data_IF_610967872865
#
_entry.id   IF_610967872865
#
_cell.length_a   1.000
_cell.length_b   1.000
_cell.length_c   1.000
_cell.angle_alpha   90.00
_cell.angle_beta   90.00
_cell.angle_gamma   90.00
#
_symmetry.space_group_name_H-M   'P 1'
#
loop_
_entity.id
_entity.type
_entity.pdbx_description
1 polymer ?
#
# COMPACT_ATOMS: atom_id res chain seq x y z
N UNK A 1 47.19 -10.47 -80.59
CA UNK A 1 48.57 -9.88 -80.85
C UNK A 1 49.26 -9.53 -79.95
N UNK A 2 49.63 -10.31 -79.38
CA UNK A 2 51.69 -10.28 -79.94
C UNK A 2 52.55 -9.64 -78.58
N UNK A 3 53.34 -10.65 -78.36
CA UNK A 3 54.35 -11.14 -78.54
C UNK A 3 54.85 -10.45 -76.97
N UNK A 4 55.79 -11.42 -76.44
CA UNK A 4 56.75 -12.36 -76.37
C UNK A 4 57.67 -11.96 -75.45
N UNK A 5 58.36 -12.12 -74.16
CA UNK A 5 59.91 -13.35 -74.16
C UNK A 5 61.05 -12.54 -73.78
N UNK A 6 61.65 -12.72 -72.99
CA UNK A 6 62.57 -13.38 -72.62
C UNK A 6 63.53 -13.44 -71.55
N UNK A 7 63.55 -14.29 -71.12
CA UNK A 7 65.23 -15.54 -70.17
C UNK A 7 65.93 -14.35 -69.85
N UNK A 8 66.48 -14.53 -68.80
CA UNK A 8 67.60 -14.73 -67.90
C UNK A 8 68.20 -14.95 -66.43
N UNK A 9 68.54 -16.17 -66.48
CA UNK A 9 69.03 -16.75 -65.23
C UNK A 9 70.56 -16.59 -64.91
N UNK A 10 71.29 -17.10 -63.94
CA UNK A 10 71.20 -16.76 -62.60
C UNK A 10 72.05 -16.42 -61.50
N UNK A 11 71.60 -16.28 -60.25
CA UNK A 11 72.66 -15.75 -59.22
C UNK A 11 72.81 -16.46 -57.89
N UNK A 12 73.47 -17.02 -57.76
CA UNK A 12 73.23 -17.69 -56.11
C UNK A 12 74.10 -16.88 -55.03
N UNK A 13 73.41 -16.54 -54.08
CA UNK A 13 73.43 -15.47 -53.02
C UNK A 13 72.74 -16.09 -51.92
N UNK A 14 73.37 -16.29 -51.12
CA UNK A 14 73.56 -16.77 -49.62
C UNK A 14 71.71 -16.78 -48.66
N UNK A 15 71.88 -17.79 -48.44
CA UNK A 15 70.94 -17.98 -46.66
C UNK A 15 71.31 -17.21 -45.94
N UNK A 16 70.13 -16.39 -45.71
CA UNK A 16 70.04 -15.86 -44.31
C UNK A 16 68.93 -16.00 -43.56
N UNK A 17 69.51 -17.07 -42.75
CA UNK A 17 68.38 -17.56 -41.70
C UNK A 17 67.47 -16.51 -40.77
N UNK A 18 65.96 -16.88 -41.22
CA UNK A 18 65.23 -16.53 -40.86
C UNK A 18 64.95 -17.00 -38.93
N UNK A 19 65.20 -15.81 -38.39
CA UNK A 19 65.02 -16.11 -36.35
C UNK A 19 63.51 -15.83 -36.43
N UNK A 20 62.76 -17.09 -36.18
CA UNK A 20 61.80 -17.56 -35.58
C UNK A 20 61.69 -16.51 -34.21
N UNK A 21 60.69 -15.10 -33.61
CA UNK A 21 61.01 -14.53 -32.85
C UNK A 21 59.51 -15.87 -32.15
N UNK A 22 59.88 -16.48 -31.01
CA UNK A 22 58.38 -17.07 -29.92
C UNK A 22 57.91 -15.88 -29.85
N UNK A 23 56.64 -15.93 -29.67
CA UNK A 23 55.46 -15.05 -29.32
C UNK A 23 55.74 -14.96 -27.59
N UNK A 24 56.08 -13.87 -27.12
CA UNK A 24 56.15 -13.97 -25.36
C UNK A 24 54.42 -14.09 -25.13
N UNK A 25 54.59 -14.93 -24.33
CA UNK A 25 54.04 -14.85 -23.83
C UNK A 25 53.20 -13.83 -22.58
N UNK A 26 52.24 -13.57 -22.70
CA UNK A 26 51.44 -12.13 -22.29
C UNK A 26 50.80 -13.32 -20.95
N UNK A 27 51.80 -12.57 -19.69
CA UNK A 27 51.78 -12.84 -18.37
C UNK A 27 49.84 -12.03 -18.08
N UNK A 28 48.92 -12.85 -17.84
CA UNK A 28 47.90 -12.49 -17.97
C UNK A 28 48.48 -11.88 -16.34
N UNK A 29 48.12 -10.75 -16.16
CA UNK A 29 47.82 -9.98 -14.88
C UNK A 29 46.59 -10.47 -14.53
N UNK A 30 46.11 -11.17 -13.48
CA UNK A 30 45.58 -11.57 -12.91
C UNK A 30 45.48 -10.21 -11.96
N UNK A 31 44.59 -10.01 -12.09
CA UNK A 31 43.58 -8.20 -11.03
C UNK A 31 43.05 -9.03 -10.14
N UNK A 32 44.17 -8.95 -9.49
CA UNK A 32 43.82 -8.97 -7.42
C UNK A 32 42.94 -8.28 -7.02
N UNK A 33 41.68 -8.29 -7.01
CA UNK A 33 40.94 -7.17 -6.37
C UNK A 33 41.51 -6.70 -5.23
N UNK A 34 42.01 -5.65 -4.97
CA UNK A 34 42.19 -5.38 -3.45
C UNK A 34 41.43 -6.13 -2.16
N UNK A 35 42.27 -6.49 -1.33
CA UNK A 35 41.53 -7.06 0.14
C UNK A 35 40.96 -5.71 0.75
N UNK A 36 40.99 -4.50 0.56
CA UNK A 36 40.70 -3.39 1.03
C UNK A 36 39.56 -3.20 0.31
N UNK A 37 39.54 -3.41 -0.91
CA UNK A 37 38.06 -2.82 -1.58
C UNK A 37 36.77 -4.34 -1.19
N UNK A 38 37.40 -5.11 -1.33
CA UNK A 38 36.41 -6.59 -0.59
C UNK A 38 35.80 -5.99 0.66
N UNK A 39 36.39 -5.63 2.03
CA UNK A 39 36.43 -5.40 2.95
C UNK A 39 35.29 -4.25 3.27
N UNK A 40 35.18 -2.94 2.18
CA UNK A 40 34.48 -2.16 1.98
C UNK A 40 33.18 -2.65 1.45
N UNK A 41 33.08 -3.52 0.14
CA UNK A 41 31.83 -4.04 0.17
C UNK A 41 31.34 -4.63 0.93
N UNK A 42 32.21 -5.52 1.89
CA UNK A 42 30.95 -6.42 2.84
C UNK A 42 30.80 -5.55 3.20
N UNK A 43 31.42 -5.00 4.11
CA UNK A 43 30.86 -3.27 5.10
C UNK A 43 29.22 -3.09 4.54
N UNK A 44 29.57 -2.44 3.31
CA UNK A 44 28.41 -1.43 2.84
C UNK A 44 27.42 -2.51 2.04
N UNK A 45 27.49 -4.46 1.80
CA UNK A 45 26.65 -5.36 2.03
C UNK A 45 26.15 -5.10 3.52
N UNK A 46 26.58 -5.77 4.51
CA UNK A 46 26.31 -5.87 5.21
C UNK A 46 25.53 -4.42 6.25
N UNK A 47 25.66 -3.11 5.94
CA UNK A 47 24.66 -2.26 6.46
C UNK A 47 23.78 -2.13 5.41
N UNK A 48 23.51 -2.48 4.04
CA UNK A 48 22.74 -2.37 3.20
C UNK A 48 21.21 -3.27 3.77
N UNK A 49 21.83 -4.50 3.86
CA UNK A 49 21.11 -5.61 4.25
C UNK A 49 20.43 -5.42 5.65
N UNK A 50 21.55 -5.34 6.69
CA UNK A 50 21.09 -4.92 8.73
C UNK A 50 20.46 -3.64 8.55
N UNK A 51 20.76 -1.96 8.05
CA UNK A 51 20.36 -1.25 8.27
C UNK A 51 19.39 -0.38 7.35
N UNK A 52 19.86 -0.85 6.41
CA UNK A 52 19.01 -0.20 5.07
C UNK A 52 17.28 0.18 5.15
N UNK A 53 16.94 -0.95 5.63
CA UNK A 53 15.10 -0.80 5.43
C UNK A 53 14.98 -0.73 7.04
N UNK A 54 15.44 -0.31 8.08
CA UNK A 54 14.83 0.13 8.86
C UNK A 54 15.25 1.78 8.87
N UNK A 55 16.40 2.03 8.54
CA UNK A 55 16.60 4.00 7.90
C UNK A 55 15.56 4.51 7.51
N UNK A 56 15.09 3.51 6.05
CA UNK A 56 14.62 3.71 5.01
C UNK A 56 13.05 4.36 5.79
N UNK A 57 12.37 3.15 6.52
CA UNK A 57 11.29 2.70 7.29
C UNK A 57 10.95 4.26 8.26
N UNK A 58 11.78 4.43 8.60
CA UNK A 58 12.10 5.54 9.43
C UNK A 58 12.23 6.77 9.02
N UNK A 59 12.68 7.21 8.13
CA UNK A 59 12.58 7.80 7.16
C UNK A 59 11.57 8.39 6.29
N UNK A 60 10.82 7.42 6.37
CA UNK A 60 9.60 7.65 5.44
C UNK A 60 7.98 7.81 6.68
N UNK A 61 8.41 6.39 7.50
CA UNK A 61 6.65 7.29 8.59
C UNK A 61 7.04 7.64 9.85
N UNK A 62 6.56 8.84 9.87
CA UNK A 62 7.38 9.93 11.16
C UNK A 62 6.19 10.45 11.42
N UNK A 63 6.20 10.85 12.81
CA UNK A 63 5.50 11.10 13.69
C UNK A 63 6.23 12.69 14.04
N UNK A 64 5.36 14.18 13.83
CA UNK A 64 6.07 15.48 13.48
C UNK A 64 6.22 15.97 14.29
N UNK A 65 5.99 15.17 15.90
CA UNK A 65 6.67 15.77 17.28
C UNK A 65 5.79 16.78 17.73
N UNK A 66 4.70 17.21 17.04
CA UNK A 66 3.61 18.43 17.33
C UNK A 66 3.21 17.28 18.89
N UNK A 67 2.63 18.07 20.10
CA UNK A 67 2.34 17.47 21.10
C UNK A 67 0.64 17.47 21.08
N UNK A 68 0.44 16.01 21.63
CA UNK A 68 -0.97 15.61 21.26
C UNK A 68 -1.66 16.74 21.64
N UNK A 69 -3.13 16.55 21.37
CA UNK A 69 -4.26 17.18 21.71
C UNK A 69 -4.72 16.97 23.37
N UNK A 70 -5.46 18.17 23.84
CA UNK A 70 -6.12 17.61 25.49
C UNK A 70 -7.19 16.51 24.75
N UNK A 71 -7.34 15.40 25.64
CA UNK A 71 -8.21 14.26 26.14
C UNK A 71 -8.84 14.50 26.94
N UNK A 72 -10.19 14.58 26.93
CA UNK A 72 -11.48 14.47 28.17
C UNK A 72 -11.53 13.19 28.83
N UNK A 73 -12.13 13.39 29.77
CA UNK A 73 -12.46 12.22 30.06
C UNK A 73 -13.98 11.38 29.84
N UNK A 74 -15.01 12.53 28.97
CA UNK A 74 -16.01 12.09 28.06
C UNK A 74 -15.58 11.74 26.75
N UNK A 75 -14.09 11.90 26.15
CA UNK A 75 -14.13 11.33 24.95
C UNK A 75 -13.09 10.09 25.62
N UNK A 76 -12.28 10.13 26.64
CA UNK A 76 -11.64 8.58 27.00
C UNK A 76 -12.85 7.46 27.24
N UNK A 77 -13.74 7.84 27.90
CA UNK A 77 -14.93 6.71 28.48
C UNK A 77 -15.62 6.40 27.32
N UNK A 78 -16.02 7.45 26.16
CA UNK A 78 -16.61 7.05 25.14
C UNK A 78 -15.66 6.25 23.72
N UNK A 79 -14.31 6.64 23.87
CA UNK A 79 -13.44 5.67 23.04
C UNK A 79 -13.45 4.14 22.97
N UNK A 80 -13.05 3.89 24.65
CA UNK A 80 -12.96 2.54 25.27
C UNK A 80 -14.31 1.66 24.92
N UNK A 81 -15.45 2.63 24.68
CA UNK A 81 -17.00 1.52 24.12
C UNK A 81 -16.86 1.55 22.87
N UNK A 82 -16.17 1.97 21.58
CA UNK A 82 -16.08 2.12 20.23
C UNK A 82 -15.55 1.15 19.80
N UNK A 83 -16.39 0.56 18.54
CA UNK A 83 -15.58 -0.39 17.89
C UNK A 83 -15.14 0.13 16.28
N UNK A 84 -13.37 0.22 16.55
CA UNK A 84 -12.82 1.09 15.93
C UNK A 84 -12.12 0.36 14.74
N UNK A 85 -12.57 0.90 13.33
CA UNK A 85 -12.24 0.29 12.04
C UNK A 85 -11.21 0.98 11.43
N UNK A 86 -10.14 0.80 11.00
CA UNK A 86 -9.31 1.45 9.93
C UNK A 86 -9.38 0.77 8.73
N UNK A 87 -9.64 1.69 7.66
CA UNK A 87 -9.72 1.31 6.18
C UNK A 87 -8.38 1.36 5.25
N UNK A 88 -7.35 1.57 6.01
CA UNK A 88 -6.26 1.07 5.32
C UNK A 88 -4.39 1.52 6.63
N UNK A 89 -4.35 1.12 5.89
CA UNK A 89 -2.54 0.58 6.69
C UNK A 89 -1.46 0.17 5.61
N UNK A 90 -0.05 0.19 5.61
CA UNK A 90 0.85 -0.23 4.96
C UNK A 90 2.16 -1.00 5.90
N UNK A 91 1.84 -1.44 6.70
CA UNK A 91 2.35 -2.15 7.78
C UNK A 91 3.20 -3.33 7.44
N UNK A 92 2.48 -3.84 6.45
CA UNK A 92 3.29 -5.32 5.73
C UNK A 92 4.21 -5.15 4.60
N UNK A 93 4.45 -3.95 4.38
CA UNK A 93 5.27 -3.48 3.79
C UNK A 93 6.87 -3.30 4.24
N UNK A 94 7.14 -3.13 5.94
CA UNK A 94 7.76 -3.07 6.67
C UNK A 94 8.37 -4.68 7.25
N UNK A 95 9.67 -4.15 7.42
CA UNK A 95 10.63 -5.58 8.10
C UNK A 95 10.12 -5.51 9.54
N UNK A 96 9.44 -5.43 10.15
CA UNK A 96 8.48 -5.29 11.59
C UNK A 96 7.86 -6.48 12.01
N UNK A 97 8.15 -6.90 13.24
CA UNK A 97 7.44 -7.95 13.99
C UNK A 97 6.00 -7.37 14.25
N UNK A 98 4.72 -7.28 13.93
CA UNK A 98 3.38 -6.70 13.80
C UNK A 98 3.27 -6.96 15.46
N UNK A 99 3.84 -8.16 16.07
CA UNK A 99 3.15 -8.45 17.27
C UNK A 99 4.27 -7.60 18.46
N UNK A 100 5.19 -7.22 18.35
CA UNK A 100 6.04 -6.58 19.01
C UNK A 100 6.11 -4.94 19.02
N UNK A 101 5.91 -4.31 19.93
CA UNK A 101 6.16 -2.81 19.75
C UNK A 101 7.19 -2.46 19.00
N UNK A 102 7.46 -1.59 18.46
CA UNK A 102 8.52 -1.31 17.33
C UNK A 102 8.66 0.57 17.60
N UNK A 103 9.72 1.17 17.46
CA UNK A 103 10.32 2.33 17.83
C UNK A 103 10.51 3.18 16.63
N UNK A 104 9.60 2.32 15.34
CA UNK A 104 9.73 2.95 14.20
C UNK A 104 8.03 2.42 13.43
N UNK A 105 7.70 3.28 12.56
CA UNK A 105 6.36 3.13 12.41
C UNK A 105 5.37 3.64 13.25
N UNK A 106 4.25 3.32 12.74
CA UNK A 106 2.72 4.20 13.34
C UNK A 106 1.84 3.31 14.05
N UNK A 107 2.39 1.82 13.49
CA UNK A 107 1.09 0.41 13.99
C UNK A 107 1.72 -0.96 14.08
N UNK A 108 1.72 -1.55 15.31
CA UNK A 108 1.82 -2.43 15.44
C UNK A 108 0.77 -3.20 16.25
N UNK A 109 0.62 -4.64 16.60
CA UNK A 109 -0.64 -4.83 17.45
C UNK A 109 -0.68 -4.36 18.82
N UNK A 110 0.15 -4.83 19.72
CA UNK A 110 -0.22 -3.46 21.08
C UNK A 110 -0.16 -2.14 20.50
N UNK A 111 -0.22 -1.17 19.72
CA UNK A 111 -0.53 -0.10 19.43
C UNK A 111 -2.14 -0.11 19.12
N UNK A 112 -2.48 -0.81 17.94
CA UNK A 112 -3.89 -1.12 17.81
C UNK A 112 -4.27 -1.65 19.18
N UNK A 113 -4.02 -3.01 20.08
CA UNK A 113 -4.83 -2.85 21.59
C UNK A 113 -5.04 -1.48 21.83
N UNK A 114 -3.96 -1.05 22.42
CA UNK A 114 -3.81 0.35 23.00
C UNK A 114 -5.42 1.61 22.39
N UNK A 115 -5.05 1.79 21.34
CA UNK A 115 -6.00 2.35 20.31
C UNK A 115 -7.42 1.58 20.29
N UNK A 116 -7.65 0.52 20.88
CA UNK A 116 -9.11 0.04 20.79
C UNK A 116 -9.41 -0.18 19.66
N UNK A 117 -8.32 -0.73 18.42
CA UNK A 117 -8.53 -1.03 16.89
C UNK A 117 -9.49 -2.66 17.43
N UNK A 118 -10.65 -2.19 16.51
CA UNK A 118 -11.90 -3.55 16.57
C UNK A 118 -10.85 -4.07 15.10
N UNK A 119 -11.04 -3.74 13.89
CA UNK A 119 -9.91 -4.27 12.20
C UNK A 119 -9.41 -3.57 11.89
N UNK A 120 -8.44 -3.83 11.33
CA UNK A 120 -7.52 -3.32 10.39
C UNK A 120 -7.34 -3.90 9.11
N UNK A 121 -7.65 -3.14 8.29
CA UNK A 121 -7.70 -3.38 6.85
C UNK A 121 -5.97 -3.02 6.51
N UNK A 122 -5.46 -4.00 6.03
CA UNK A 122 -3.72 -4.34 5.61
C UNK A 122 -3.88 -4.08 4.36
N UNK A 123 -2.93 -2.85 3.54
CA UNK A 123 -2.53 -3.00 1.92
C UNK A 123 -1.38 -4.06 1.61
N UNK A 124 -1.45 -3.99 0.47
CA UNK A 124 -0.29 -4.46 0.15
C UNK A 124 0.38 -3.20 -1.19
N UNK A 125 1.56 -2.69 -0.76
CA UNK A 125 2.14 -1.79 -2.05
C UNK A 125 3.16 -3.08 -2.78
N UNK A 126 2.82 -2.61 -3.82
CA UNK A 126 4.38 -3.62 -4.41
C UNK A 126 5.13 -3.06 -5.62
N UNK A 127 4.90 -1.66 -6.37
CA UNK A 127 5.85 -1.15 -6.29
C UNK A 127 5.25 0.46 -6.68
N UNK A 128 6.14 1.44 -6.28
CA UNK A 128 6.26 2.77 -6.29
C UNK A 128 7.07 3.50 -7.44
N UNK A 129 6.81 4.34 -7.69
CA UNK A 129 7.80 5.05 -8.88
C UNK A 129 9.25 6.01 -8.23
N UNK A 130 10.31 6.00 -8.92
CA UNK A 130 11.50 6.32 -8.39
C UNK A 130 11.39 7.87 -8.82
N UNK A 131 11.61 9.03 -7.63
CA UNK A 131 11.21 10.39 -7.38
C UNK A 131 9.82 10.54 -7.19
N UNK A 132 8.99 9.47 -7.22
CA UNK A 132 7.54 9.98 -6.93
C UNK A 132 6.97 10.97 -6.11
N UNK A 133 5.63 11.36 -7.00
CA UNK A 133 5.34 12.75 -6.31
C UNK A 133 3.91 12.82 -6.89
N UNK A 134 3.19 13.80 -6.65
CA UNK A 134 1.37 13.90 -6.14
C UNK A 134 1.51 14.44 -7.96
N UNK A 135 1.59 14.60 -8.41
CA UNK A 135 1.47 15.50 -9.93
C UNK A 135 1.13 14.68 -11.16
N UNK A 136 2.62 13.90 -10.93
CA UNK A 136 2.64 12.95 -12.28
C UNK A 136 3.75 12.16 -12.10
N UNK A 137 3.47 11.03 -12.24
CA UNK A 137 4.70 9.38 -12.37
C UNK A 137 4.69 8.71 -13.70
N UNK A 138 5.45 8.20 -14.08
CA UNK A 138 5.54 7.28 -15.16
C UNK A 138 5.92 5.99 -14.06
N UNK A 139 5.41 4.60 -15.14
CA UNK A 139 5.55 3.25 -14.06
C UNK A 139 6.59 2.68 -14.47
N UNK A 140 7.96 3.18 -14.93
CA UNK A 140 8.75 2.93 -15.49
C UNK A 140 10.25 2.11 -14.53
N UNK A 141 10.09 2.50 -13.14
CA UNK A 141 10.98 2.87 -12.02
C UNK A 141 10.12 1.49 -10.90
N UNK A 142 10.70 1.63 -10.02
CA UNK A 142 10.22 0.76 -9.05
C UNK A 142 10.90 1.00 -7.99
N UNK A 143 11.05 1.79 -6.80
CA UNK A 143 11.65 2.18 -5.62
C UNK A 143 11.40 0.82 -4.34
N UNK A 144 10.57 -0.57 -4.87
CA UNK A 144 10.27 -1.12 -3.72
C UNK A 144 10.87 -2.41 -4.29
N UNK A 145 11.54 -2.47 -5.13
CA UNK A 145 12.63 -3.71 -5.67
C UNK A 145 13.52 -3.35 -4.61
N UNK A 146 14.48 -2.68 -4.49
CA UNK A 146 15.59 -2.76 -3.48
C UNK A 146 15.32 -2.55 -2.05
N UNK A 147 14.01 -2.67 -1.81
CA UNK A 147 13.67 -2.60 -0.51
C UNK A 147 13.41 -4.24 -0.18
N UNK A 148 12.74 -4.75 -0.80
CA UNK A 148 12.09 -6.44 -0.97
C UNK A 148 14.04 -6.85 -0.82
N UNK A 149 14.77 -6.75 -1.68
CA UNK A 149 16.17 -7.73 -2.12
C UNK A 149 16.92 -7.33 -0.23
N UNK A 150 16.67 -5.95 0.17
CA UNK A 150 17.43 -5.46 1.18
C UNK A 150 16.56 -6.25 2.22
N UNK A 151 15.79 -6.20 2.92
CA UNK A 151 14.78 -7.33 3.43
C UNK A 151 14.94 -9.03 3.41
N UNK A 152 15.99 -9.35 2.23
CA UNK A 152 15.82 -10.32 2.11
C UNK A 152 14.63 -11.53 2.30
N UNK A 153 13.64 -10.94 1.19
CA UNK A 153 12.36 -11.19 0.99
C UNK A 153 12.01 -12.44 0.07
N UNK A 154 12.04 -13.48 0.13
CA UNK A 154 12.04 -14.58 -1.22
C UNK A 154 12.20 -14.12 -2.28
N UNK A 155 13.45 -15.12 -2.63
CA UNK A 155 13.49 -14.62 -4.30
C UNK A 155 12.33 -14.56 -5.87
N UNK A 156 11.37 -15.28 -4.97
CA UNK A 156 9.85 -14.82 -6.38
C UNK A 156 9.35 -13.34 -6.27
N UNK A 157 9.85 -13.14 -4.81
CA UNK A 157 9.23 -10.98 -4.76
C UNK A 157 9.70 -10.41 -5.30
N UNK A 158 11.05 -10.51 -6.09
CA UNK A 158 12.00 -9.77 -6.54
C UNK A 158 11.96 -9.35 -7.58
N UNK A 159 10.99 -10.06 -8.39
CA UNK A 159 10.81 -9.87 -9.93
C UNK A 159 9.08 -9.85 -10.25
N UNK A 160 8.23 -10.59 -9.28
CA UNK A 160 6.71 -10.34 -9.45
C UNK A 160 6.18 -9.39 -8.38
N UNK A 161 5.69 -8.82 -8.95
CA UNK A 161 4.67 -7.90 -7.97
C UNK A 161 3.78 -8.41 -7.51
N UNK A 162 2.76 -9.84 -8.01
CA UNK A 162 2.32 -10.51 -7.45
C UNK A 162 2.68 -11.25 -6.43
N UNK A 163 4.02 -12.20 -6.47
CA UNK A 163 4.42 -12.87 -5.73
C UNK A 163 4.69 -12.02 -4.11
N UNK A 164 4.81 -10.60 -4.19
CA UNK A 164 4.74 -9.46 -3.26
C UNK A 164 3.49 -9.78 -2.88
N UNK A 165 2.59 -9.11 -3.07
CA UNK A 165 1.11 -9.50 -2.27
C UNK A 165 1.12 -10.72 -1.84
N UNK A 166 1.44 -11.69 -2.27
CA UNK A 166 1.08 -12.93 -1.75
C UNK A 166 2.05 -13.10 -0.70
N UNK A 167 3.19 -12.89 -0.52
CA UNK A 167 4.06 -12.88 0.67
C UNK A 167 3.17 -11.95 1.48
N UNK A 168 3.09 -10.53 1.33
CA UNK A 168 2.68 -9.71 2.85
C UNK A 168 1.35 -10.95 2.89
N UNK A 169 0.09 -11.32 2.50
CA UNK A 169 -0.51 -12.36 2.59
C UNK A 169 -0.15 -13.09 3.40
N UNK A 170 0.83 -14.00 3.31
CA UNK A 170 1.79 -15.04 3.88
C UNK A 170 2.27 -14.52 5.28
N UNK A 171 2.83 -13.11 5.48
CA UNK A 171 3.72 -12.52 6.73
C UNK A 171 2.18 -12.13 7.63
N UNK A 172 1.01 -11.63 7.16
CA UNK A 172 -0.01 -11.51 7.75
C UNK A 172 -0.23 -12.81 8.80
N UNK A 173 -0.42 -14.15 7.75
CA UNK A 173 -0.66 -15.30 8.65
C UNK A 173 0.12 -15.91 9.37
N UNK A 174 1.15 -15.96 9.64
CA UNK A 174 2.53 -16.20 10.16
C UNK A 174 2.42 -15.25 11.52
N UNK A 175 1.84 -13.79 11.55
CA UNK A 175 1.60 -12.86 12.55
C UNK A 175 0.42 -13.43 13.41
N UNK A 176 -1.07 -13.91 12.34
CA UNK A 176 -1.88 -14.22 13.20
C UNK A 176 -1.84 -15.65 13.88
N UNK A 177 -1.24 -16.82 13.38
CA UNK A 177 -1.08 -17.89 13.96
C UNK A 177 0.16 -17.84 15.02
N UNK A 178 0.65 -16.58 15.57
CA UNK A 178 2.08 -16.15 16.49
C UNK A 178 1.27 -15.64 17.37
N UNK A 179 -0.07 -15.27 17.22
CA UNK A 179 -0.55 -14.07 18.38
C UNK A 179 -1.53 -14.20 19.51
N UNK A 180 -1.46 -15.76 19.71
CA UNK A 180 -2.37 -16.42 20.71
C UNK A 180 -3.66 -16.32 20.78
N UNK A 181 -4.29 -16.13 19.37
CA UNK A 181 -5.04 -15.56 19.37
C UNK A 181 -5.87 -13.79 19.60
N UNK A 182 -4.35 -13.23 19.70
CA UNK A 182 -5.18 -11.65 19.75
C UNK A 182 -5.22 -11.13 18.16
N UNK A 183 -4.60 -11.58 17.45
CA UNK A 183 -5.02 -11.40 15.78
C UNK A 183 -5.89 -12.23 14.95
N UNK A 184 -6.90 -11.79 14.18
CA UNK A 184 -7.66 -12.80 13.56
C UNK A 184 -7.80 -12.68 11.97
N UNK A 185 -7.69 -13.46 11.30
CA UNK A 185 -8.42 -12.69 10.00
C UNK A 185 -9.30 -13.11 9.62
N UNK A 186 -9.92 -11.91 8.88
CA UNK A 186 -11.51 -11.55 8.53
C UNK A 186 -11.23 -11.69 6.46
N UNK A 187 -12.07 -12.72 6.32
CA UNK A 187 -12.10 -12.89 4.87
C UNK A 187 -13.78 -12.97 4.56
N UNK A 188 -14.79 -13.33 5.32
CA UNK A 188 -15.88 -13.73 5.47
C UNK A 188 -16.45 -13.06 6.20
N UNK A 189 -18.11 -12.89 6.17
CA UNK A 189 -18.60 -11.95 7.61
C UNK A 189 -19.30 -12.50 8.14
N UNK A 190 -19.06 -14.13 8.68
CA UNK A 190 -19.20 -15.03 9.61
C UNK A 190 -18.15 -14.99 9.98
N UNK A 191 -16.50 -14.59 9.42
CA UNK A 191 -15.79 -14.51 10.58
C UNK A 191 -15.73 -13.27 11.15
N UNK A 192 -16.09 -12.14 10.52
CA UNK A 192 -16.43 -10.68 11.14
C UNK A 192 -17.30 -10.52 12.03
N UNK A 193 -18.37 -11.06 11.97
CA UNK A 193 -19.17 -11.80 13.11
C UNK A 193 -18.96 -12.65 14.53
N UNK A 194 -18.09 -12.97 14.11
CA UNK A 194 -17.41 -14.03 15.14
C UNK A 194 -16.63 -13.17 16.07
N UNK A 195 -15.66 -12.50 15.32
CA UNK A 195 -15.18 -11.37 15.77
C UNK A 195 -15.57 -10.39 16.38
N UNK A 196 -16.64 -9.60 16.36
CA UNK A 196 -17.47 -9.16 17.37
C UNK A 196 -18.13 -9.46 18.40
N UNK A 197 -18.92 -10.52 18.37
CA UNK A 197 -19.10 -11.37 19.35
C UNK A 197 -18.04 -11.54 20.67
N UNK A 198 -16.72 -11.69 20.21
CA UNK A 198 -15.65 -12.50 21.04
C UNK A 198 -15.19 -10.70 21.47
N UNK A 199 -15.53 -9.78 21.08
CA UNK A 199 -15.03 -8.66 21.21
C UNK A 199 -16.38 -7.99 22.42
N UNK A 200 -17.39 -8.82 22.54
CA UNK A 200 -18.73 -7.82 22.82
C UNK A 200 -18.63 -9.00 24.60
N UNK A 201 -17.97 -10.23 24.53
CA UNK A 201 -17.99 -10.94 25.73
C UNK A 201 -16.90 -10.65 26.81
N UNK A 202 -16.05 -9.44 26.85
CA UNK A 202 -15.37 -9.09 27.04
C UNK A 202 -14.09 -10.31 27.62
N UNK A 203 -13.01 -9.47 28.37
CA UNK A 203 -11.44 -10.53 28.22
C UNK A 203 -10.51 -10.00 26.83
N UNK A 204 -10.02 -11.11 26.55
CA UNK A 204 -9.18 -11.16 25.32
C UNK A 204 -9.56 -10.65 23.94
N UNK A 205 -9.30 -9.17 23.81
CA UNK A 205 -10.48 -9.33 22.40
C UNK A 205 -9.43 -8.83 21.74
N UNK A 206 -9.79 -9.72 20.08
CA UNK A 206 -8.76 -10.07 19.25
C UNK A 206 -9.06 -8.36 18.32
N UNK A 207 -7.95 -8.31 17.40
CA UNK A 207 -7.86 -7.53 16.65
C UNK A 207 -7.79 -8.33 15.25
N UNK A 208 -9.67 -7.71 14.51
CA UNK A 208 -9.86 -8.30 13.04
C UNK A 208 -8.45 -7.79 12.08
N UNK A 209 -8.13 -8.70 11.27
CA UNK A 209 -6.85 -8.47 9.66
C UNK A 209 -7.52 -8.73 8.32
N UNK A 210 -7.73 -7.73 7.76
CA UNK A 210 -8.25 -7.87 6.17
C UNK A 210 -7.12 -7.62 5.16
N UNK A 211 -7.02 -8.49 4.64
CA UNK A 211 -5.98 -7.99 3.43
C UNK A 211 -7.00 -6.99 2.35
N UNK A 212 -5.81 -6.24 1.58
CA UNK A 212 -6.35 -5.20 0.45
C UNK A 212 -5.14 -5.24 -0.35
N UNK A 213 -5.32 -4.55 -1.99
CA UNK A 213 -4.13 -4.41 -2.98
C UNK A 213 -4.40 -2.82 -3.02
N UNK A 214 -2.83 -2.43 -2.82
CA UNK A 214 -3.19 -0.66 -3.21
C UNK A 214 -2.27 -0.88 -4.66
N UNK A 215 -2.94 -0.84 -5.32
CA UNK A 215 -2.73 -0.94 -7.25
C UNK A 215 -2.75 -2.16 -7.53
N UNK A 216 -3.54 -2.52 -8.34
CA UNK A 216 -3.93 -3.90 -9.45
C UNK A 216 -2.99 -4.12 -10.30
N UNK A 217 -2.15 -3.32 -10.52
CA UNK A 217 -0.91 -3.20 -11.45
C UNK A 217 -0.17 -4.85 -11.11
N UNK A 218 -0.21 -5.24 -9.57
CA UNK A 218 0.32 -6.80 -9.20
C UNK A 218 -0.28 -7.68 -10.35
N UNK A 219 -1.23 -7.44 -11.08
CA UNK A 219 -2.21 -8.59 -11.45
C UNK A 219 -0.55 -8.87 -12.54
N UNK A 220 0.13 -8.21 -13.34
CA UNK A 220 1.07 -8.04 -14.21
C UNK A 220 0.48 -8.43 -15.30
N UNK A 221 -0.60 -8.16 -15.72
CA UNK A 221 -1.47 -7.89 -16.96
C UNK A 221 -2.35 -9.43 -17.43
N UNK A 222 -2.42 -9.90 -16.52
CA UNK A 222 -3.43 -11.03 -16.29
C UNK A 222 -4.71 -11.42 -15.52
N UNK A 223 -5.55 -10.61 -15.71
CA UNK A 223 -7.09 -10.87 -14.85
C UNK A 223 -7.50 -12.03 -13.80
N UNK A 224 -6.55 -12.96 -13.90
CA UNK A 224 -6.69 -14.53 -13.30
C UNK A 224 -6.18 -14.38 -12.36
N UNK A 225 -5.14 -13.24 -12.08
CA UNK A 225 -4.56 -13.07 -10.86
C UNK A 225 -5.40 -12.46 -9.71
N UNK A 226 -6.39 -12.22 -10.34
CA UNK A 226 -7.40 -11.83 -8.77
C UNK A 226 -8.06 -13.06 -8.07
N UNK A 227 -7.93 -13.79 -9.00
CA UNK A 227 -8.59 -15.21 -8.20
C UNK A 227 -7.44 -15.84 -7.55
N UNK A 228 -6.21 -15.68 -7.40
CA UNK A 228 -4.79 -16.10 -6.68
C UNK A 228 -5.37 -15.07 -5.68
N UNK A 229 -5.05 -13.71 -5.69
CA UNK A 229 -5.24 -12.81 -4.62
C UNK A 229 -6.59 -13.61 -3.54
N UNK A 230 -7.63 -13.30 -3.85
CA UNK A 230 -8.89 -13.87 -3.72
C UNK A 230 -8.77 -15.10 -2.52
N UNK A 231 -7.93 -16.13 -3.42
CA UNK A 231 -7.45 -17.35 -2.64
C UNK A 231 -6.93 -16.88 -1.40
N UNK A 232 -5.45 -16.09 -1.47
CA UNK A 232 -4.59 -15.94 -0.33
C UNK A 232 -5.52 -14.87 0.35
N UNK A 233 -6.64 -14.70 0.13
CA UNK A 233 -7.28 -14.24 1.35
C UNK A 233 -7.54 -11.89 1.13
N UNK A 234 -6.89 -11.65 -0.06
CA UNK A 234 -7.59 -10.17 -0.13
C UNK A 234 -8.80 -10.31 -0.24
N UNK A 235 -9.00 -8.88 -0.18
CA UNK A 235 -11.08 -8.88 0.51
C UNK A 235 -11.01 -7.53 -0.23
N UNK A 236 -9.85 -6.59 -0.77
CA UNK A 236 -10.38 -5.17 -1.20
C UNK A 236 -9.21 -4.66 -2.48
N UNK A 237 -9.43 -3.95 -3.10
CA UNK A 237 -8.76 -3.64 -3.91
C UNK A 237 -8.68 -2.21 -5.28
N UNK A 238 -7.77 -1.52 -4.90
CA UNK A 238 -7.66 0.09 -5.74
C UNK A 238 -7.03 -0.64 -7.09
N UNK A 239 -7.58 -0.16 -8.33
CA UNK A 239 -7.35 -0.21 -9.29
C UNK A 239 -5.52 0.38 -9.69
N UNK A 240 -5.02 1.09 -9.17
CA UNK A 240 -4.12 2.25 -9.29
C UNK A 240 -3.35 2.28 -7.86
N UNK A 241 -2.32 2.46 -8.23
CA UNK A 241 -1.28 3.80 -7.29
C UNK A 241 -0.68 4.98 -7.59
N UNK A 242 0.79 5.24 -7.58
CA UNK A 242 0.81 6.41 -7.95
C UNK A 242 1.32 6.88 -10.14
N UNK A 243 0.61 5.63 -10.37
CA UNK A 243 0.84 5.62 -11.99
C UNK A 243 -0.17 5.11 -12.46
N UNK A 244 -0.42 5.51 -13.57
CA UNK A 244 -1.39 4.96 -14.72
C UNK A 244 -1.03 3.19 -15.00
N UNK A 245 -1.81 2.28 -15.14
CA UNK A 245 -1.69 1.15 -15.42
C UNK A 245 -2.77 0.60 -16.86
N UNK A 246 -2.49 -0.67 -17.11
CA UNK A 246 -3.26 -1.58 -18.15
C UNK A 246 -4.76 -1.32 -17.75
N UNK A 247 -5.05 -1.18 -16.49
CA UNK A 247 -6.66 -1.21 -15.81
C UNK A 247 -7.05 0.20 -15.93
N UNK A 248 -6.56 1.28 -15.59
CA UNK A 248 -7.28 2.58 -15.00
C UNK A 248 -5.92 3.76 -15.25
N UNK A 249 -6.20 5.36 -14.99
CA UNK A 249 -5.61 6.52 -14.66
C UNK A 249 -5.46 6.02 -13.08
N UNK A 250 -4.20 7.18 -12.59
CA UNK A 250 -3.99 6.78 -11.73
C UNK A 250 -4.22 9.00 -11.51
N UNK A 251 -4.65 9.34 -10.09
CA UNK A 251 -4.62 10.65 -10.12
C UNK A 251 -3.25 10.94 -10.11
N UNK A 252 -2.14 10.44 -9.68
CA UNK A 252 -1.19 10.96 -10.08
C UNK A 252 -0.28 10.18 -11.19
N UNK A 253 -0.66 9.80 -12.13
CA UNK A 253 -0.01 9.54 -13.32
C UNK A 253 -0.04 10.61 -14.20
N UNK A 254 0.75 9.89 -15.87
CA UNK A 254 0.91 11.36 -16.12
C UNK A 254 -0.43 11.48 -17.25
N UNK A 255 -1.49 10.19 -18.01
CA UNK A 255 -2.19 10.64 -18.61
C UNK A 255 -3.82 10.91 -17.68
N UNK A 256 -3.74 10.42 -16.64
CA UNK A 256 -4.80 10.30 -15.68
C UNK A 256 -6.58 10.11 -16.38
N UNK A 257 -6.44 9.22 -17.07
CA UNK A 257 -7.49 8.43 -17.78
C UNK A 257 -8.77 7.72 -17.21
N UNK A 258 -9.64 7.21 -17.71
CA UNK A 258 -10.73 6.39 -17.21
C UNK A 258 -10.12 4.86 -17.17
N UNK A 259 -11.44 4.34 -16.96
CA UNK A 259 -11.48 2.57 -17.06
C UNK A 259 -11.08 2.55 -17.96
N UNK A 260 -9.81 1.54 -18.76
CA UNK A 260 -9.56 0.59 -19.64
C UNK A 260 -11.07 -0.45 -19.78
N UNK A 261 -10.99 -0.89 -21.46
CA UNK A 261 -11.32 -2.42 -21.16
C UNK A 261 -11.41 -3.28 -20.18
N UNK A 262 -10.06 -3.78 -20.16
CA UNK A 262 -9.53 -4.73 -19.09
C UNK A 262 -9.72 -3.95 -17.47
N UNK A 263 -9.86 -2.94 -17.25
CA UNK A 263 -10.11 -2.38 -15.97
C UNK A 263 -11.71 -2.25 -15.76
N UNK A 264 -12.36 -2.05 -16.22
CA UNK A 264 -14.02 -2.68 -15.87
C UNK A 264 -13.90 -4.43 -16.29
N UNK A 265 -13.87 -4.84 -16.32
CA UNK A 265 -13.61 -6.50 -16.69
C UNK A 265 -12.86 -6.65 -14.98
N UNK A 266 -12.22 -6.03 -14.72
CA UNK A 266 -11.59 -6.38 -12.95
C UNK A 266 -12.77 -6.02 -12.51
N UNK A 267 -12.94 -4.90 -12.26
CA UNK A 267 -14.40 -4.47 -11.55
C UNK A 267 -15.16 -5.62 -11.32
N UNK A 268 -15.82 -5.75 -12.23
CA UNK A 268 -16.46 -6.96 -12.67
C UNK A 268 -16.76 -8.17 -11.97
N UNK A 269 -14.96 -8.64 -11.56
CA UNK A 269 -14.67 -9.81 -11.50
C UNK A 269 -14.85 -9.93 -10.25
N UNK A 270 -14.06 -8.62 -9.49
CA UNK A 270 -13.82 -8.35 -7.88
C UNK A 270 -15.23 -8.26 -7.32
N UNK A 271 -16.10 -7.72 -7.96
CA UNK A 271 -17.76 -7.93 -7.36
C UNK A 271 -18.17 -9.12 -7.57
N UNK A 272 -17.61 -9.75 -7.96
CA UNK A 272 -18.32 -11.57 -8.53
C UNK A 272 -17.75 -12.36 -7.07
N UNK A 273 -16.38 -12.04 -6.83
CA UNK A 273 -15.65 -12.49 -5.91
C UNK A 273 -16.01 -12.21 -4.64
N UNK A 274 -16.74 -10.67 -4.61
CA UNK A 274 -16.88 -10.66 -3.38
C UNK A 274 -15.64 -9.86 -2.94
N UNK A 275 -15.12 -8.79 -3.38
CA UNK A 275 -13.79 -8.18 -3.38
C UNK A 275 -14.51 -6.41 -3.42
N UNK A 276 -13.87 -5.96 -2.11
CA UNK A 276 -14.46 -4.52 -2.54
C UNK A 276 -13.66 -3.32 -3.84
N UNK A 277 -14.20 -2.99 -4.23
CA UNK A 277 -13.54 -1.67 -4.72
C UNK A 277 -13.29 -0.54 -4.42
N UNK A 278 -12.02 -0.32 -4.24
CA UNK A 278 -11.22 0.74 -3.62
C UNK A 278 -11.05 1.62 -4.71
N UNK A 279 -11.70 3.11 -4.22
CA UNK A 279 -11.44 4.72 -5.49
C UNK A 279 -10.10 5.25 -5.06
N UNK A 280 -9.04 4.91 -3.59
CA UNK A 280 -8.41 5.55 -3.33
C UNK A 280 -7.15 5.74 -4.80
N UNK A 281 -6.48 6.58 -5.04
CA UNK A 281 -5.55 6.87 -5.94
C UNK A 281 -5.98 6.61 -7.30
N UNK A 282 -7.30 6.40 -7.51
CA UNK A 282 -8.21 6.30 -8.86
C UNK A 282 -8.04 7.98 -9.45
N UNK A 283 -7.92 8.30 -10.60
CA UNK A 283 -8.10 9.24 -11.73
C UNK A 283 -9.71 10.36 -11.19
N UNK A 284 -10.39 11.83 -11.34
CA UNK A 284 -11.11 11.59 -11.33
C UNK A 284 -12.02 11.31 -12.38
N UNK A 285 -11.44 10.73 -13.62
CA UNK A 285 -11.87 10.19 -14.89
C UNK A 285 -12.23 8.67 -14.41
N UNK A 286 -11.29 8.09 -13.61
CA UNK A 286 -11.78 6.81 -13.04
C UNK A 286 -12.50 6.39 -12.21
N UNK A 287 -12.64 7.70 -11.33
CA UNK A 287 -13.66 7.31 -10.02
C UNK A 287 -14.99 7.45 -10.68
N UNK A 288 -15.03 8.99 -12.20
CA UNK A 288 -16.65 8.80 -12.50
C UNK A 288 -16.70 7.41 -13.17
N UNK A 289 -16.05 7.13 -13.87
CA UNK A 289 -16.42 5.11 -14.58
C UNK A 289 -16.71 4.36 -13.93
N UNK A 290 -15.95 3.80 -12.29
CA UNK A 290 -16.21 3.05 -11.33
C UNK A 290 -17.56 3.35 -10.40
N UNK A 291 -17.95 4.64 -10.51
CA UNK A 291 -18.93 5.41 -10.04
C UNK A 291 -20.50 4.67 -10.90
N UNK A 292 -20.10 5.38 -12.04
CA UNK A 292 -21.40 4.88 -13.12
C UNK A 292 -21.59 3.12 -13.44
N UNK A 293 -20.82 2.40 -12.77
CA UNK A 293 -21.08 0.47 -12.83
C UNK A 293 -21.17 -0.03 -12.12
N UNK A 294 -20.65 0.51 -10.99
CA UNK A 294 -20.49 -0.03 -9.48
C UNK A 294 -22.14 -0.48 -8.97
N UNK A 295 -21.87 -1.92 -8.97
CA UNK A 295 -23.18 -2.88 -8.46
C UNK A 295 -23.49 -3.08 -6.72
N UNK A 296 -22.07 -2.42 -6.11
CA UNK A 296 -22.01 -2.58 -4.73
C UNK A 296 -21.25 -1.40 -4.59
N UNK A 297 -21.45 -1.10 -2.94
CA UNK A 297 -20.78 0.00 -2.02
C UNK A 297 -19.69 -0.26 -2.49
N UNK A 298 -18.82 1.37 -3.10
CA UNK A 298 -17.41 1.68 -3.14
C UNK A 298 -16.93 2.06 -1.93
N UNK A 299 -15.83 1.91 -1.84
CA UNK A 299 -14.82 2.41 -0.89
C UNK A 299 -13.83 3.43 -1.09
N UNK A 300 -13.42 4.47 -0.78
CA UNK A 300 -12.35 5.38 -0.49
C UNK A 300 -11.81 5.35 0.93
N UNK A 301 -10.69 4.43 0.62
CA UNK A 301 -10.09 3.69 1.55
C UNK A 301 -9.52 4.35 2.46
N UNK A 302 -8.69 5.75 1.81
CA UNK A 302 -7.96 6.70 2.67
C UNK A 302 -7.64 8.03 1.40
N UNK A 303 -8.04 8.90 2.48
CA UNK A 303 -7.34 10.31 1.52
C UNK A 303 -7.95 11.68 2.17
N UNK A 304 -8.63 12.35 1.50
CA UNK A 304 -9.07 13.65 2.22
C UNK A 304 -10.61 14.33 1.01
N UNK A 305 -10.45 15.45 1.62
CA UNK A 305 -11.85 15.92 0.42
C UNK A 305 -11.08 17.54 0.44
N UNK A 306 -11.02 17.52 -0.96
CA UNK A 306 -11.27 18.65 -1.74
C UNK A 306 -11.63 20.13 -0.90
N UNK A 307 -12.54 20.29 -0.40
CA UNK A 307 -13.50 21.48 0.76
C UNK A 307 -12.43 21.81 1.28
N UNK A 308 -11.88 21.00 2.32
CA UNK A 308 -11.08 21.12 3.44
C UNK A 308 -9.35 21.07 2.90
N UNK A 309 -9.02 20.25 1.99
CA UNK A 309 -7.61 20.11 1.59
C UNK A 309 -7.75 20.23 -0.27
N UNK A 310 -7.07 21.09 -0.67
CA UNK A 310 -7.38 21.30 -2.21
C UNK A 310 -6.50 20.93 -3.12
N UNK A 311 -6.26 19.26 -3.17
CA UNK A 311 -5.09 18.74 -3.90
C UNK A 311 -5.91 17.92 -4.57
N UNK A 312 -4.64 17.58 -5.69
CA UNK A 312 -5.50 16.43 -6.78
C UNK A 312 -5.76 15.19 -5.99
N UNK A 313 -5.03 14.91 -4.62
CA UNK A 313 -5.07 13.39 -3.90
C UNK A 313 -6.55 13.49 -3.60
N UNK A 314 -7.47 14.84 -3.81
CA UNK A 314 -8.52 14.53 -2.23
C UNK A 314 -10.05 14.25 -2.98
N UNK A 315 -10.74 14.04 -2.64
CA UNK A 315 -11.94 13.50 -3.43
C UNK A 315 -13.32 14.77 -3.69
N UNK A 316 -13.56 15.74 -4.71
CA UNK A 316 -14.81 16.73 -5.08
C UNK A 316 -15.66 16.46 -4.62
N UNK A 317 -16.61 17.45 -3.76
CA UNK A 317 -18.29 17.05 -3.57
C UNK A 317 -18.72 16.18 -4.46
N UNK A 318 -18.77 16.07 -6.14
CA UNK A 318 -19.74 15.24 -6.92
C UNK A 318 -19.28 13.80 -6.69
N UNK A 319 -18.10 13.62 -6.28
CA UNK A 319 -17.38 12.07 -6.09
C UNK A 319 -17.81 11.61 -4.90
N UNK A 320 -18.03 12.76 -3.44
CA UNK A 320 -18.07 12.19 -2.42
C UNK A 320 -19.76 11.68 -2.83
N UNK A 321 -20.62 12.38 -3.41
CA UNK A 321 -22.03 11.93 -3.80
C UNK A 321 -22.06 10.92 -4.11
N UNK A 322 -21.37 10.80 -5.07
CA UNK A 322 -20.99 9.75 -5.90
C UNK A 322 -20.82 8.17 -5.29
N UNK A 323 -20.26 8.24 -4.66
CA UNK A 323 -19.37 7.22 -3.21
C UNK A 323 -20.61 7.10 -2.73
N UNK A 324 -21.29 7.86 -1.70
CA UNK A 324 -22.47 8.08 -1.29
C UNK A 324 -23.97 7.43 -1.68
N UNK A 325 -23.78 7.56 -2.97
CA UNK A 325 -25.06 7.18 -3.99
C UNK A 325 -24.97 5.58 -4.26
N UNK A 326 -23.89 4.93 -3.95
CA UNK A 326 -23.07 3.22 -3.80
C UNK A 326 -23.74 2.83 -2.34
N UNK A 327 -23.98 3.27 -1.48
CA UNK A 327 -23.97 3.22 -0.09
C UNK A 327 -22.73 2.93 0.72
N UNK A 328 -21.61 3.67 -0.20
CA UNK A 328 -20.25 3.34 0.47
C UNK A 328 -19.68 4.42 1.36
N UNK A 329 -18.76 4.45 1.85
CA UNK A 329 -17.91 5.23 2.67
C UNK A 329 -16.43 5.75 1.82
N UNK A 330 -16.41 6.84 2.50
CA UNK A 330 -14.74 7.59 2.58
C UNK A 330 -13.72 7.48 3.74
N UNK A 331 -12.85 6.80 3.69
CA UNK A 331 -11.79 7.00 5.31
C UNK A 331 -11.12 8.37 4.46
N UNK A 332 -11.24 8.92 5.69
CA UNK A 332 -10.22 10.42 5.85
C UNK A 332 -9.33 10.33 7.00
N UNK A 333 -7.65 10.10 6.40
CA UNK A 333 -6.47 10.12 6.65
C UNK A 333 -5.93 11.06 7.76
N UNK A 334 -5.10 11.07 7.81
CA UNK A 334 -4.21 11.75 9.17
C UNK A 334 -2.64 12.86 8.51
N UNK A 335 -2.48 12.22 7.34
CA UNK A 335 -1.19 12.67 6.86
C UNK A 335 -1.47 14.68 6.25
N UNK A 336 -0.25 15.11 6.21
CA UNK A 336 -0.62 16.83 5.62
C UNK A 336 -0.90 16.59 4.06
N UNK A 337 -0.81 15.91 3.12
CA UNK A 337 -1.22 15.66 1.91
C UNK A 337 -2.70 15.08 2.01
N UNK A 338 -3.38 14.70 3.00
CA UNK A 338 -4.92 14.34 3.02
C UNK A 338 -5.57 15.69 3.46
N UNK A 339 -5.00 15.81 4.47
CA UNK A 339 -5.97 17.34 5.47
C UNK A 339 -5.04 18.30 5.31
N UNK A 340 -3.99 18.73 4.82
CA UNK A 340 -3.29 20.13 4.72
C UNK A 340 -2.68 20.30 5.90
N UNK A 341 -2.45 19.22 7.13
CA UNK A 341 -2.54 19.71 8.26
C UNK A 341 -1.71 18.01 9.02
N UNK A 342 -1.49 17.90 9.91
CA UNK A 342 -1.60 16.37 10.73
C UNK A 342 -2.19 16.44 12.15
N UNK A 343 -2.67 17.22 12.77
CA UNK A 343 -3.87 17.84 13.92
C UNK A 343 -5.09 16.65 13.50
N UNK A 344 -5.58 16.04 14.52
CA UNK A 344 -6.63 15.36 14.99
C UNK A 344 -7.83 16.27 14.43
N UNK A 345 -8.05 17.50 14.31
CA UNK A 345 -8.72 18.86 14.46
C UNK A 345 -9.40 18.61 12.85
N UNK A 346 -8.09 18.76 12.03
CA UNK A 346 -7.70 18.61 10.79
C UNK A 346 -8.90 17.69 10.00
N UNK A 347 -8.40 16.02 10.45
CA UNK A 347 -9.08 15.44 9.94
C UNK A 347 -10.64 15.24 10.75
N UNK A 348 -11.11 15.67 11.73
CA UNK A 348 -12.47 15.83 12.16
C UNK A 348 -12.94 16.98 11.34
N UNK A 349 -12.59 18.25 10.73
CA UNK A 349 -12.84 18.95 9.74
C UNK A 349 -13.27 18.47 8.56
N UNK A 350 -12.38 17.26 7.93
CA UNK A 350 -13.04 16.67 6.73
C UNK A 350 -13.94 15.79 6.96
N UNK A 351 -13.90 15.23 7.85
CA UNK A 351 -15.00 14.49 7.93
C UNK A 351 -16.39 14.88 8.13
N UNK A 352 -16.32 15.80 9.13
CA UNK A 352 -18.28 17.17 9.45
C UNK A 352 -18.29 17.30 7.68
N UNK A 353 -16.82 17.99 6.78
CA UNK A 353 -17.54 17.97 5.78
C UNK A 353 -18.08 16.89 4.83
N UNK A 354 -17.71 15.57 5.00
CA UNK A 354 -18.54 14.45 4.39
C UNK A 354 -19.78 14.09 5.26
N UNK A 355 -19.95 14.20 6.47
CA UNK A 355 -21.14 14.08 7.20
C UNK A 355 -21.87 14.91 6.76
N UNK A 356 -22.07 16.68 6.72
CA UNK A 356 -22.89 18.08 6.00
C UNK A 356 -23.03 17.61 4.83
N UNK A 357 -22.53 17.01 4.43
CA UNK A 357 -22.75 16.83 2.50
C UNK A 357 -23.65 15.90 2.26
N UNK A 358 -23.29 14.58 2.87
CA UNK A 358 -24.07 13.57 2.28
C UNK A 358 -24.42 12.22 3.80
N UNK A 359 -24.18 13.00 4.45
CA UNK A 359 -25.08 12.00 6.10
C UNK A 359 -23.55 11.34 6.60
N UNK A 360 -23.50 10.75 8.14
CA UNK A 360 -22.48 10.60 8.70
C UNK A 360 -22.82 9.08 8.63
N UNK A 361 -23.26 8.07 7.81
CA UNK A 361 -23.45 6.89 7.33
C UNK A 361 -21.77 6.70 6.30
N UNK A 362 -21.89 7.56 5.47
CA UNK A 362 -20.62 7.87 4.80
C UNK A 362 -19.52 8.05 5.17
N UNK A 363 -18.77 8.28 6.69
CA UNK A 363 -17.56 8.80 7.00
C UNK A 363 -17.00 7.59 7.25
N UNK A 364 -15.99 7.73 7.25
CA UNK A 364 -15.04 6.46 8.26
C UNK A 364 -13.53 7.24 8.23
N UNK A 365 -12.58 6.25 9.08
CA UNK A 365 -11.24 6.06 8.84
C UNK A 365 -10.25 5.23 8.14
N UNK A 366 -9.07 6.19 7.72
CA UNK A 366 -8.70 5.55 6.77
C UNK A 366 -7.14 6.23 6.89
N UNK A 367 -6.38 5.77 7.65
CA UNK A 367 -4.64 6.06 8.68
C UNK A 367 -3.88 6.65 7.33
N UNK A 368 -3.76 5.91 6.75
CA UNK A 368 -2.28 5.58 5.56
C UNK A 368 -1.40 5.42 6.44
N UNK A 369 -1.51 4.76 7.60
CA UNK A 369 -0.41 4.29 8.87
C UNK A 369 0.65 3.62 8.10
N UNK A 370 1.94 3.44 8.36
CA UNK A 370 2.88 3.24 7.40
C UNK A 370 3.20 3.48 5.78
N UNK A 371 2.07 4.16 5.35
CA UNK A 371 2.51 4.57 4.15
C UNK A 371 3.15 5.40 3.86
N UNK A 372 4.01 5.81 3.97
CA UNK A 372 5.21 6.61 3.78
C UNK A 372 4.66 8.26 4.12
N UNK A 373 3.88 8.39 5.14
CA UNK A 373 3.19 9.59 6.03
C UNK A 373 3.96 10.22 6.68
N UNK A 374 3.98 11.06 7.18
CA UNK A 374 4.18 12.26 8.31
C UNK A 374 3.27 12.42 8.89
N UNK A 375 2.74 11.75 10.68
CA UNK A 375 1.23 12.25 11.07
C UNK A 375 1.42 12.75 11.99
N UNK A 376 0.32 13.28 13.34
CA UNK A 376 0.73 13.81 14.36
C UNK A 376 1.05 12.90 15.19
N UNK A 377 0.31 11.50 15.43
CA UNK A 377 -0.24 10.50 16.61
C UNK A 377 -0.33 9.01 15.54
N UNK A 378 -0.08 7.87 16.62
CA UNK A 378 0.20 6.42 16.24
C UNK A 378 -0.97 6.56 16.35
N UNK A 379 -1.18 4.93 16.01
CA UNK A 379 -2.50 3.99 16.25
C UNK A 379 -3.13 3.74 17.28
N UNK A 380 -1.58 4.29 18.87
CA UNK A 380 -2.26 3.82 20.40
C UNK A 380 -3.10 5.44 20.60
N UNK A 381 -3.01 6.36 20.11
CA UNK A 381 -3.77 7.85 19.83
C UNK A 381 -4.75 8.00 19.41
N UNK A 382 -5.31 7.36 18.60
CA UNK A 382 -6.93 7.65 18.02
C UNK A 382 -8.02 7.97 18.96
N UNK A 383 -7.50 8.13 20.09
CA UNK A 383 -8.67 8.54 21.33
C UNK A 383 -8.46 10.11 20.68
N UNK A 384 -7.42 10.96 20.30
CA UNK A 384 -7.35 12.57 20.05
C UNK A 384 -8.43 12.60 18.54
N UNK A 385 -8.54 11.51 17.85
CA UNK A 385 -9.70 11.65 17.09
C UNK A 385 -11.30 11.61 17.54
N UNK A 386 -11.32 11.19 18.70
CA UNK A 386 -12.50 11.00 18.85
C UNK A 386 -12.95 12.52 20.13
N UNK A 387 -11.44 12.76 20.65
CA UNK A 387 -11.89 14.34 21.08
C UNK A 387 -12.15 15.25 20.21
N UNK A 388 -11.51 15.29 18.93
CA UNK A 388 -11.60 16.49 17.99
C UNK A 388 -12.98 15.99 17.40
N UNK A 389 -13.79 14.93 17.08
CA UNK A 389 -14.80 15.15 16.52
C UNK A 389 -15.95 15.67 17.69
N UNK A 390 -15.88 15.21 18.68
CA UNK A 390 -16.73 16.05 19.79
C UNK A 390 -16.36 17.35 19.56
N UNK A 391 -14.83 17.71 19.29
CA UNK A 391 -14.90 19.22 19.04
C UNK A 391 -15.39 19.97 18.22
N UNK A 392 -16.24 19.22 16.96
CA UNK A 392 -16.63 19.65 15.90
C UNK A 392 -17.73 19.40 15.82
N UNK A 393 -18.58 19.20 16.90
CA UNK A 393 -20.02 18.64 17.31
C UNK A 393 -20.63 17.25 17.00
N UNK A 394 -19.97 16.14 16.57
CA UNK A 394 -20.62 15.10 16.70
C UNK A 394 -21.23 14.88 17.93
N UNK A 395 -22.46 13.78 17.63
CA UNK A 395 -22.69 13.17 18.82
C UNK A 395 -21.95 12.14 19.04
N UNK A 396 -22.11 11.28 20.20
CA UNK A 396 -21.70 9.96 20.24
C UNK A 396 -22.19 9.10 19.30
N UNK A 397 -23.69 9.27 18.83
CA UNK A 397 -24.24 8.07 17.99
C UNK A 397 -22.92 8.17 16.58
N UNK A 398 -23.31 9.63 16.34
CA UNK A 398 -22.29 9.87 14.89
C UNK A 398 -21.01 9.58 15.20
N UNK A 399 -20.29 9.59 16.24
CA UNK A 399 -18.84 9.17 16.27
C UNK A 399 -18.46 7.53 16.42
N UNK A 400 -19.40 6.93 16.88
CA UNK A 400 -19.59 5.37 16.75
C UNK A 400 -19.93 4.78 15.08
N UNK A 401 -20.40 5.52 14.60
CA UNK A 401 -20.97 5.51 13.15
C UNK A 401 -19.39 5.74 12.58
N UNK A 402 -18.93 6.33 12.60
CA UNK A 402 -17.94 7.38 11.85
C UNK A 402 -16.17 6.46 12.28
N UNK A 403 -16.13 6.08 13.31
CA UNK A 403 -15.05 5.24 13.99
C UNK A 403 -14.80 3.69 13.93
N UNK A 404 -15.82 3.74 12.98
CA UNK A 404 -16.36 2.00 12.65
C UNK A 404 -17.42 1.72 12.42
N UNK A 405 -18.96 1.90 12.70
CA UNK A 405 -20.53 1.11 12.28
C UNK A 405 -20.29 0.97 11.16
N UNK A 406 -19.99 2.48 10.34
CA UNK A 406 -19.83 2.18 8.64
C UNK A 406 -18.86 1.50 8.03
N UNK A 407 -17.78 1.53 8.54
CA UNK A 407 -16.74 -0.05 7.57
C UNK A 407 -17.35 -0.64 8.42
N UNK A 408 -17.56 -1.07 9.70
CA UNK A 408 -18.00 -2.47 9.70
C UNK A 408 -19.26 -2.65 8.65
N UNK A 409 -20.28 -2.10 8.30
CA UNK A 409 -21.92 -2.28 7.58
C UNK A 409 -21.14 -2.55 5.83
N UNK A 410 -20.12 -1.62 5.86
CA UNK A 410 -20.03 -1.58 4.26
C UNK A 410 -18.97 -2.81 3.85
N UNK A 411 -17.70 -2.99 4.67
CA UNK A 411 -17.11 -4.38 4.87
C UNK A 411 -17.89 -5.85 4.61
N UNK A 412 -18.46 -5.31 5.40
CA UNK A 412 -19.37 -7.04 5.76
C UNK A 412 -20.16 -7.27 4.52
N UNK A 413 -21.02 -6.00 3.98
CA UNK A 413 -21.84 -6.35 2.77
C UNK A 413 -20.72 -6.71 1.68
N UNK A 414 -19.35 -6.00 1.32
CA UNK A 414 -18.67 -6.11 0.11
C UNK A 414 -17.94 -7.34 0.17
N UNK A 415 -18.00 -7.99 1.48
CA UNK A 415 -17.06 -9.39 1.20
C UNK A 415 -18.27 -10.60 1.21
N UNK A 416 -18.98 -10.29 1.11
CA UNK A 416 -20.14 -11.32 0.95
C UNK A 416 -19.70 -11.75 -0.70
N UNK A 417 -20.35 -13.10 -1.40
CA UNK A 417 -20.23 -13.22 -2.40
C UNK A 417 -21.24 -13.16 -3.05
N UNK A 418 -21.60 -12.13 -4.42
CA UNK A 418 -22.76 -12.12 -4.92
C UNK A 418 -23.61 -13.45 -4.92
N UNK A 419 -24.98 -13.04 -4.78
CA UNK A 419 -25.87 -14.12 -5.13
C UNK A 419 -25.54 -14.46 -6.84
N UNK A 420 -26.00 -15.18 -7.41
CA UNK A 420 -26.24 -15.91 -8.69
C UNK A 420 -27.26 -15.09 -8.99
N UNK A 421 -27.49 -14.13 -10.08
CA UNK A 421 -29.13 -13.17 -10.61
C UNK A 421 -29.87 -14.44 -11.02
N UNK A 422 -31.07 -14.65 -10.34
CA UNK A 422 -32.24 -15.47 -10.08
C UNK A 422 -32.60 -15.27 -11.71
#
# INVERSE_FOLDING_TARGET
>A
MGREAARGTPGVGRTAGVRFRHPRQGSGVKARLPWGLLAVVAVAAGAFFTLGPALVERSMNRIDGQPPIAVSDEARALHETLTIVDLHSDTLMWDRDLLSRSRRGHEDLPRMEEGNVALQVFSSVTKTPSGQNYDANDGDSDNITPLVIAQLQPVRTWTSLLERSLYHGEKLDRAVAASDGRLARVTTPGELDGLLARRGEGGNTPVGAMLSVEGLHNLEGDLANLDRLHAAGFRMAGLTHFFDNDLAGSMHGIAKGGLTAKGRAAIRRMEDLGMIVDIAHCSHACVADILAMARRPVVSSHGGVQATCKVNRNLSDEEIRGVARTGGIIGIGYWDAAICDTSPRAAARAMKHVRDLVGIEHVALGSDYDGATTVRFDTSQLVQVTQALLDEGFTHEEIRAAMGGNALRVLRAGIAPMEPAR
#
